data_IF_800496952906
#
_entry.id   IF_800496952906
#
_cell.length_a   1.000
_cell.length_b   1.000
_cell.length_c   1.000
_cell.angle_alpha   90.00
_cell.angle_beta   90.00
_cell.angle_gamma   90.00
#
_symmetry.space_group_name_H-M   'P 1'
#
loop_
_entity.id
_entity.type
_entity.pdbx_description
1 polymer ?
#
# COMPACT_ATOMS: atom_id res chain seq x y z
N UNK A 1 -19.26 -6.55 8.67
CA UNK A 1 -18.76 -4.50 9.02
C UNK A 1 -17.65 -4.90 8.14
N UNK A 2 -16.89 -4.17 7.01
CA UNK A 2 -16.03 -3.84 6.70
C UNK A 2 -15.51 -2.43 6.42
N UNK A 3 -13.77 -1.62 6.64
CA UNK A 3 -13.80 -0.71 6.63
C UNK A 3 -12.37 -0.43 5.38
N UNK A 4 -12.90 0.91 4.99
CA UNK A 4 -12.02 1.45 4.18
C UNK A 4 -11.41 2.96 4.46
N UNK A 5 -10.36 3.65 3.51
CA UNK A 5 -10.00 5.02 3.74
C UNK A 5 -8.33 4.41 3.95
N UNK A 6 -7.69 5.73 4.70
CA UNK A 6 -6.15 6.02 4.07
C UNK A 6 -5.40 5.11 5.69
N UNK A 7 -6.32 5.01 6.46
CA UNK A 7 -5.59 4.12 7.67
C UNK A 7 -5.95 2.84 7.57
N UNK A 8 -6.54 2.08 6.46
CA UNK A 8 -7.10 0.68 6.59
C UNK A 8 -5.53 0.38 5.47
N UNK A 9 -5.09 -1.26 6.64
CA UNK A 9 -3.83 -1.75 5.94
C UNK A 9 -3.79 -2.06 4.37
N UNK A 10 -3.16 -1.85 3.55
CA UNK A 10 -2.95 -1.54 2.42
C UNK A 10 -1.90 -2.39 1.43
N UNK A 11 -1.60 -2.46 0.77
CA UNK A 11 -0.26 -2.63 -0.30
C UNK A 11 0.58 -1.41 -0.32
N UNK A 12 0.01 -0.40 0.24
CA UNK A 12 0.76 0.96 0.47
C UNK A 12 1.10 1.75 1.49
N UNK A 13 2.30 1.90 1.82
CA UNK A 13 2.58 2.32 3.35
C UNK A 13 2.11 3.73 3.83
N UNK A 14 1.52 4.41 2.74
CA UNK A 14 1.50 5.73 2.64
C UNK A 14 -0.32 6.01 2.46
N UNK A 15 -0.58 7.19 3.44
CA UNK A 15 -1.75 7.51 3.22
C UNK A 15 -1.80 8.57 1.70
N UNK A 16 -2.60 8.00 0.56
CA UNK A 16 -2.43 8.27 -0.54
C UNK A 16 -3.95 8.09 -1.41
N UNK A 17 -4.38 8.46 -2.31
CA UNK A 17 -5.67 8.31 -2.81
C UNK A 17 -5.60 6.66 -3.44
N UNK A 18 -4.60 6.10 -4.32
CA UNK A 18 -4.33 5.24 -4.50
C UNK A 18 -4.38 4.01 -3.19
N UNK A 19 -3.84 4.03 -2.08
CA UNK A 19 -4.55 3.36 -0.86
C UNK A 19 -5.65 3.11 -0.86
N UNK A 20 -6.10 4.61 -0.70
CA UNK A 20 -7.96 4.73 -0.31
C UNK A 20 -8.78 3.77 -1.34
N UNK A 21 -8.33 4.17 -2.63
CA UNK A 21 -9.00 3.85 -3.88
C UNK A 21 -8.36 1.85 -3.78
N UNK A 22 -7.64 1.42 -3.19
CA UNK A 22 -7.39 -0.44 -2.94
C UNK A 22 -8.01 -0.49 -2.00
N UNK A 23 -8.44 -0.22 -0.62
CA UNK A 23 -9.20 -0.26 0.45
C UNK A 23 -10.93 -0.72 -0.25
N UNK A 24 -10.75 0.43 -1.06
CA UNK A 24 -12.57 0.60 -1.59
C UNK A 24 -12.67 -0.38 -1.91
N UNK A 25 -11.94 -0.98 -3.14
CA UNK A 25 -12.00 -1.78 -3.92
C UNK A 25 -12.01 -3.58 -3.19
N UNK A 26 -11.07 -3.67 -1.86
CA UNK A 26 -11.28 -4.83 -1.07
C UNK A 26 -12.49 -4.54 -0.20
N UNK A 27 -12.80 -3.52 0.13
CA UNK A 27 -14.36 -3.42 1.22
C UNK A 27 -15.43 -3.92 0.18
N UNK A 28 -15.48 -3.36 -1.15
CA UNK A 28 -16.54 -3.87 -2.17
C UNK A 28 -16.43 -5.15 -2.37
N UNK A 29 -15.54 -6.08 -2.73
CA UNK A 29 -15.58 -7.33 -2.58
C UNK A 29 -15.75 -8.19 -1.27
N UNK A 30 -15.47 -7.76 -0.09
CA UNK A 30 -15.74 -8.41 1.03
C UNK A 30 -17.25 -8.29 0.94
N UNK A 31 -18.04 -7.19 0.72
CA UNK A 31 -19.38 -6.44 0.71
C UNK A 31 -20.00 -8.28 0.04
N UNK A 32 -19.58 -8.23 -1.10
CA UNK A 32 -20.13 -8.91 -2.31
C UNK A 32 -19.42 -10.61 -1.58
N UNK A 33 -18.94 -10.96 -1.37
CA UNK A 33 -18.27 -12.56 -1.24
C UNK A 33 -19.54 -12.35 0.70
N UNK A 34 -19.47 -11.87 1.34
CA UNK A 34 -20.80 -11.75 2.50
C UNK A 34 -21.86 -11.79 1.97
N UNK A 35 -22.45 -11.27 1.04
CA UNK A 35 -23.82 -11.24 0.35
C UNK A 35 -24.16 -12.47 -0.51
N UNK A 36 -23.05 -13.53 -0.76
CA UNK A 36 -23.04 -14.39 -1.63
C UNK A 36 -23.34 -13.99 -2.82
N UNK A 37 -22.99 -13.28 -3.54
CA UNK A 37 -23.16 -11.95 -4.31
C UNK A 37 -22.01 -12.86 -6.11
N UNK A 38 -23.01 -13.13 -6.95
CA UNK A 38 -21.97 -13.32 -8.03
C UNK A 38 -21.50 -12.42 -8.77
N UNK A 39 -21.72 -11.32 -8.55
CA UNK A 39 -21.08 -9.80 -9.36
C UNK A 39 -19.72 -10.42 -9.81
N UNK A 40 -19.00 -9.51 -10.65
CA UNK A 40 -17.78 -9.58 -10.66
C UNK A 40 -16.77 -8.84 -9.71
N UNK A 41 -15.72 -9.22 -9.31
CA UNK A 41 -14.80 -8.40 -8.13
C UNK A 41 -14.08 -7.14 -8.53
N UNK A 42 -14.15 -6.35 -8.43
CA UNK A 42 -13.30 -4.93 -8.35
C UNK A 42 -11.57 -5.51 -8.44
N UNK A 43 -11.40 -4.99 -9.27
CA UNK A 43 -9.86 -5.63 -9.86
C UNK A 43 -9.00 -4.90 -8.65
N UNK A 44 -8.03 -5.08 -7.92
CA UNK A 44 -7.31 -4.96 -7.16
C UNK A 44 -5.34 -5.10 -7.70
N UNK A 45 -5.26 -3.82 -7.92
CA UNK A 45 -3.82 -3.55 -8.24
C UNK A 45 -2.85 -3.21 -7.09
N UNK A 46 -1.70 -4.50 -7.17
CA UNK A 46 -0.37 -4.60 -6.26
C UNK A 46 0.19 -2.94 -6.44
N UNK A 47 0.89 -2.30 -5.27
CA UNK A 47 1.87 -1.48 -5.59
C UNK A 47 3.04 -1.89 -6.44
N UNK A 48 3.70 -1.49 -7.34
CA UNK A 48 4.53 -1.58 -7.90
C UNK A 48 5.49 -0.75 -7.49
N UNK A 49 6.72 -1.67 -6.80
CA UNK A 49 7.69 -1.02 -6.15
C UNK A 49 9.16 -1.56 -7.19
N UNK A 50 9.50 -0.98 -7.77
CA UNK A 50 10.77 -1.38 -8.95
C UNK A 50 11.93 -1.93 -8.11
N UNK A 51 12.24 -3.29 -8.28
CA UNK A 51 13.81 -4.07 -7.65
C UNK A 51 14.90 -2.83 -7.55
N UNK A 52 14.89 -1.86 -8.61
CA UNK A 52 16.42 -1.72 -8.98
C UNK A 52 16.52 -0.44 -7.76
N UNK A 53 15.43 0.08 -7.07
CA UNK A 53 15.40 1.11 -5.92
C UNK A 53 15.77 0.05 -4.27
N UNK A 54 15.85 -0.94 -4.64
CA UNK A 54 15.71 -1.77 -3.57
C UNK A 54 17.06 -1.58 -2.85
N UNK A 55 18.41 -1.55 -3.69
CA UNK A 55 19.69 -1.38 -2.51
C UNK A 55 19.50 0.19 -2.33
N UNK A 56 18.93 1.14 -2.97
CA UNK A 56 19.22 2.19 -2.11
C UNK A 56 18.63 2.53 -1.21
N UNK A 57 16.99 1.90 -1.00
CA UNK A 57 16.09 1.67 0.09
C UNK A 57 16.79 0.93 1.12
N UNK A 58 18.03 -0.19 1.14
CA UNK A 58 18.63 -0.71 2.59
C UNK A 58 19.77 0.36 2.87
N UNK A 59 20.34 0.82 1.73
CA UNK A 59 21.45 1.67 1.90
C UNK A 59 21.05 2.81 2.90
N UNK A 60 19.82 3.83 2.60
CA UNK A 60 18.72 4.87 3.70
C UNK A 60 18.40 4.28 4.95
N UNK A 61 17.83 2.87 4.91
CA UNK A 61 17.60 2.12 6.08
C UNK A 61 19.10 1.84 7.07
N UNK A 62 19.73 2.06 6.56
CA UNK A 62 21.21 1.63 7.32
C UNK A 62 21.69 3.30 8.07
N UNK A 63 21.39 4.07 7.02
CA UNK A 63 21.99 5.70 7.55
C UNK A 63 21.09 5.91 8.70
N UNK A 64 19.92 5.60 8.57
CA UNK A 64 18.86 5.91 9.55
C UNK A 64 19.37 5.35 10.77
N UNK A 65 19.22 4.10 10.69
CA UNK A 65 19.90 3.26 11.91
C UNK A 65 21.02 4.20 12.61
N UNK A 66 21.64 4.52 11.95
CA UNK A 66 23.24 4.71 12.07
C UNK A 66 23.14 6.40 12.97
N UNK A 67 21.86 6.54 12.48
CA UNK A 67 21.82 8.50 12.89
C UNK A 67 22.45 9.47 11.89
N UNK A 68 22.98 8.93 10.52
CA UNK A 68 23.42 9.54 9.56
C UNK A 68 22.39 10.49 8.42
N UNK A 69 22.88 11.59 8.18
CA UNK A 69 21.83 12.30 7.44
C UNK A 69 21.67 11.63 5.77
N UNK A 70 20.62 11.71 5.19
CA UNK A 70 20.46 10.46 4.02
C UNK A 70 21.32 11.36 3.17
N UNK A 71 21.65 10.48 2.02
CA UNK A 71 22.83 10.78 1.24
C UNK A 71 22.67 11.94 0.40
N UNK A 72 21.31 12.02 0.06
CA UNK A 72 20.81 13.29 -0.85
C UNK A 72 20.85 14.52 0.00
N UNK A 73 20.78 14.69 1.15
CA UNK A 73 21.05 15.80 2.14
C UNK A 73 22.35 16.62 1.34
N UNK A 74 22.31 18.09 1.30
CA UNK A 74 23.17 18.91 1.17
C UNK A 74 23.39 19.66 1.90
#
# INVERSE_FOLDING_TARGET
MFFCGDHVRTGIDLATDGGACEAGRKAANAVLDAAGDAAPRAAVFPMDAPPELEPFKRIDADRYRAGLPHLLDM
#
